data_IF_093591421682
#
_entry.id   IF_093591421682
#
_cell.length_a   1.000
_cell.length_b   1.000
_cell.length_c   1.000
_cell.angle_alpha   90.00
_cell.angle_beta   90.00
_cell.angle_gamma   90.00
#
_symmetry.space_group_name_H-M   'P 1'
#
loop_
_entity.id
_entity.type
_entity.pdbx_description
1 polymer ?
#
# COMPACT_ATOMS: atom_id res chain seq x y z
N UNK A 1 -2.69 6.64 9.26
CA UNK A 1 -2.66 7.52 7.57
C UNK A 1 -4.00 7.99 7.15
N UNK A 2 -5.09 7.62 7.64
CA UNK A 2 -6.07 8.17 6.67
C UNK A 2 -7.61 7.06 6.80
N UNK A 3 -8.55 7.10 6.47
CA UNK A 3 -10.26 6.56 7.10
C UNK A 3 -10.65 5.72 5.78
N UNK A 4 -10.96 4.68 5.66
CA UNK A 4 -11.66 3.96 4.85
C UNK A 4 -12.66 4.83 4.23
N UNK A 5 -13.00 5.31 2.95
CA UNK A 5 -13.93 5.93 2.26
C UNK A 5 -14.70 4.63 1.17
N UNK A 6 -14.54 3.71 0.91
CA UNK A 6 -14.85 2.66 0.00
C UNK A 6 -14.40 1.72 0.23
N UNK A 7 -15.04 0.69 0.34
CA UNK A 7 -14.08 -1.06 0.69
C UNK A 7 -15.02 -2.46 0.06
N UNK A 8 -13.95 -3.18 -0.35
CA UNK A 8 -14.57 -4.52 -0.58
C UNK A 8 -13.60 -6.00 -0.15
N UNK A 9 -13.74 -6.88 -0.08
CA UNK A 9 -13.02 -7.79 0.33
C UNK A 9 -11.72 -7.53 -0.74
N UNK A 10 -11.50 -7.37 -1.75
CA UNK A 10 -10.52 -7.14 -3.17
C UNK A 10 -9.43 -6.42 -2.39
N UNK A 11 -9.92 -5.23 -1.50
CA UNK A 11 -9.07 -3.91 -1.24
C UNK A 11 -10.18 -2.78 -0.70
N UNK A 12 -9.56 -1.61 -0.14
CA UNK A 12 -9.98 -0.32 0.00
C UNK A 12 -9.17 1.06 -0.21
N UNK A 13 -10.15 1.98 -0.12
CA UNK A 13 -10.10 3.30 -1.21
C UNK A 13 -9.53 4.00 0.62
N UNK A 14 -8.56 4.96 0.57
CA UNK A 14 -8.18 5.67 2.25
C UNK A 14 -8.42 7.07 1.71
N UNK A 15 -8.62 8.19 2.34
CA UNK A 15 -8.59 9.53 2.52
C UNK A 15 -7.59 9.70 3.32
N UNK A 16 -7.03 10.97 3.29
CA UNK A 16 -6.04 11.82 4.10
C UNK A 16 -6.56 12.97 4.42
N UNK A 17 -6.36 13.63 5.31
CA UNK A 17 -6.66 14.85 5.23
C UNK A 17 -5.09 16.02 5.33
N UNK A 18 -4.96 16.80 4.75
CA UNK A 18 -3.15 17.38 4.77
C UNK A 18 -3.94 18.92 5.71
N UNK A 19 -2.72 18.64 6.90
CA UNK A 19 -1.43 18.48 6.86
C UNK A 19 -0.73 17.62 7.62
N UNK A 20 -1.74 16.30 7.29
CA UNK A 20 -1.16 14.80 7.82
C UNK A 20 0.36 15.16 7.61
N UNK A 21 1.23 14.57 8.34
CA UNK A 21 2.77 14.91 8.02
C UNK A 21 3.32 13.48 7.38
N UNK A 22 2.43 12.55 6.89
CA UNK A 22 3.16 11.80 5.81
C UNK A 22 2.06 11.09 5.22
N UNK A 23 2.32 11.35 3.88
CA UNK A 23 1.55 10.88 2.44
C UNK A 23 2.06 9.00 2.56
N UNK A 24 1.31 8.27 2.37
CA UNK A 24 1.16 6.90 2.47
C UNK A 24 2.25 6.60 0.81
N UNK A 25 3.34 6.12 0.59
CA UNK A 25 3.90 5.56 -0.17
C UNK A 25 3.34 4.35 -0.90
N UNK A 26 3.88 4.29 -1.78
CA UNK A 26 3.37 3.15 -2.74
C UNK A 26 4.49 1.43 -2.28
N UNK A 27 3.63 0.53 -2.28
CA UNK A 27 4.38 -0.72 -1.63
C UNK A 27 3.98 -0.77 0.03
N UNK A 28 3.82 0.38 0.40
CA UNK A 28 2.99 0.39 1.93
C UNK A 28 2.03 -0.36 2.72
N UNK A 29 2.48 -1.04 3.90
CA UNK A 29 1.72 -2.32 4.45
C UNK A 29 0.81 -1.49 5.04
N UNK A 30 -0.50 -0.70 5.38
CA UNK A 30 -1.75 -0.78 6.04
C UNK A 30 -2.61 -1.98 6.50
N UNK A 31 -3.25 -1.31 7.29
CA UNK A 31 -4.31 -2.34 8.42
C UNK A 31 -5.20 -1.70 8.35
N UNK A 32 -6.74 -2.01 8.27
CA UNK A 32 -8.10 -1.34 8.28
C UNK A 32 -8.94 -2.07 8.92
N UNK A 33 -9.69 -1.75 10.32
CA UNK A 33 -10.68 -2.76 11.09
C UNK A 33 -12.10 -3.29 9.96
N UNK A 34 -12.22 -4.54 10.38
CA UNK A 34 -13.29 -5.35 9.82
C UNK A 34 -13.62 -6.01 11.20
N UNK A 35 -15.23 -6.32 10.75
CA UNK A 35 -16.22 -6.82 11.46
C UNK A 35 -16.35 -6.16 13.07
N UNK A 36 -16.16 -5.20 13.22
CA UNK A 36 -16.27 -4.14 14.26
C UNK A 36 -14.84 -4.41 15.60
N UNK A 37 -14.17 -4.29 14.63
CA UNK A 37 -12.77 -4.94 15.43
C UNK A 37 -12.40 -6.35 15.39
N UNK A 38 -13.27 -7.34 15.12
CA UNK A 38 -13.07 -8.38 15.33
C UNK A 38 -11.52 -9.26 14.46
N UNK A 39 -11.71 -8.52 13.38
CA UNK A 39 -10.53 -9.07 12.12
C UNK A 39 -10.04 -7.61 11.75
N UNK A 40 -8.74 -7.51 11.33
CA UNK A 40 -7.80 -6.44 10.89
C UNK A 40 -7.62 -6.63 9.21
N UNK A 41 -8.05 -5.81 8.00
CA UNK A 41 -7.60 -6.12 6.32
C UNK A 41 -6.28 -5.79 6.57
N UNK A 42 -5.25 -6.59 6.18
CA UNK A 42 -3.66 -5.92 5.80
C UNK A 42 -4.23 -5.79 4.44
N UNK A 43 -3.29 -4.88 4.32
CA UNK A 43 -3.66 -4.04 2.56
C UNK A 43 -2.17 -3.31 2.22
N UNK A 44 -1.42 -3.57 0.86
CA UNK A 44 -0.81 -2.74 0.39
C UNK A 44 -1.31 -1.39 -1.03
N UNK A 45 -0.80 -0.32 -0.44
CA UNK A 45 -1.07 0.86 -1.36
C UNK A 45 -0.31 0.92 -2.51
N UNK A 46 -1.15 0.75 -3.95
CA UNK A 46 -1.24 0.93 -5.03
C UNK A 46 -1.81 1.86 -5.88
N UNK A 47 -2.23 2.75 -5.60
CA UNK A 47 -2.21 4.12 -5.65
C UNK A 47 -2.73 5.11 -4.96
N UNK A 48 -2.20 6.20 -5.91
CA UNK A 48 -1.96 7.33 -4.39
C UNK A 48 -2.16 9.07 -5.51
N UNK A 49 -3.55 9.29 -5.35
CA UNK A 49 -3.65 10.31 -6.60
C UNK A 49 -4.11 11.31 -5.25
N UNK A 50 -3.55 12.58 -5.67
CA UNK A 50 -4.23 14.00 -5.61
C UNK A 50 -5.06 14.93 -6.17
N UNK A 51 -6.61 14.70 -5.70
CA UNK A 51 -7.20 14.96 -6.68
C UNK A 51 -7.44 16.76 -6.52
N UNK A 52 -6.88 17.48 -7.64
CA UNK A 52 -6.72 18.90 -7.94
C UNK A 52 -8.34 19.30 -7.36
N UNK A 53 -8.26 20.27 -6.59
CA UNK A 53 -9.29 21.64 -6.65
C UNK A 53 -9.34 22.38 -7.78
N UNK A 54 -10.14 22.49 -8.41
CA UNK A 54 -10.85 23.14 -9.88
C UNK A 54 -9.80 24.71 -9.44
N UNK A 55 -9.65 25.33 -8.36
CA UNK A 55 -8.84 26.45 -8.62
C UNK A 55 -7.20 26.16 -8.14
N UNK A 56 -6.89 25.10 -7.67
CA UNK A 56 -5.37 24.59 -8.31
C UNK A 56 -4.88 24.60 -9.33
N UNK A 57 -5.66 23.99 -10.29
CA UNK A 57 -5.45 24.57 -11.49
C UNK A 57 -4.99 25.60 -12.22
N UNK A 58 -6.23 26.54 -11.48
CA UNK A 58 -6.58 27.89 -11.93
C UNK A 58 -5.33 28.60 -11.63
N UNK A 59 -4.64 28.59 -10.08
CA UNK A 59 -3.53 29.50 -9.98
C UNK A 59 -2.38 28.68 -10.66
N UNK A 60 -2.12 27.38 -10.77
CA UNK A 60 -0.90 27.14 -11.62
C UNK A 60 -0.85 27.36 -13.28
N UNK A 61 -1.98 27.80 -13.82
CA UNK A 61 -2.10 28.73 -14.41
C UNK A 61 -1.83 30.30 -15.01
N UNK A 62 -2.07 30.39 -13.40
CA UNK A 62 -1.36 32.05 -13.52
C UNK A 62 -0.03 32.84 -12.91
N UNK A 63 0.33 33.16 -13.53
CA UNK A 63 1.36 34.09 -13.23
C UNK A 63 1.06 35.43 -12.68
N UNK A 64 2.21 34.71 -11.24
CA UNK A 64 2.13 36.27 -10.33
C UNK A 64 1.91 36.08 -9.12
N UNK A 65 1.20 35.00 -8.69
CA UNK A 65 0.79 34.76 -7.39
C UNK A 65 1.44 35.23 -6.06
N UNK A 66 1.04 36.25 -5.13
CA UNK A 66 1.48 36.56 -4.05
C UNK A 66 1.82 35.51 -3.16
N UNK A 67 3.30 35.50 -2.24
CA UNK A 67 3.37 34.41 -1.61
C UNK A 67 2.54 34.36 -0.94
N UNK A 68 1.95 34.83 -0.05
CA UNK A 68 1.04 34.69 1.29
C UNK A 68 0.09 33.96 0.57
N UNK A 69 -0.53 34.22 -1.24
CA UNK A 69 -1.62 32.99 -1.43
C UNK A 69 -1.14 31.52 -1.76
N UNK A 70 0.82 31.98 -2.09
CA UNK A 70 1.03 30.11 -2.14
C UNK A 70 0.87 29.93 -0.74
N UNK A 71 1.38 30.23 -0.02
CA UNK A 71 1.13 29.59 1.66
C UNK A 71 -0.39 29.33 1.75
N UNK A 72 -1.32 30.43 1.89
CA UNK A 72 -2.38 29.89 2.04
C UNK A 72 -3.09 28.74 1.16
N UNK A 73 -2.81 28.71 -0.21
CA UNK A 73 -3.09 27.41 -0.63
C UNK A 73 -3.01 26.07 -0.59
N UNK A 74 -1.27 26.20 0.09
CA UNK A 74 -0.32 25.34 0.66
C UNK A 74 -0.97 24.78 2.14
N UNK A 75 -1.01 25.35 2.71
CA UNK A 75 -1.72 25.22 4.29
C UNK A 75 -3.04 25.45 4.95
N UNK A 76 -4.03 25.98 3.96
CA UNK A 76 -5.37 25.97 4.38
C UNK A 76 -5.98 25.62 3.48
N UNK A 77 -5.46 24.76 2.24
CA UNK A 77 -6.58 24.02 1.67
C UNK A 77 -6.30 22.69 2.04
N UNK A 78 -7.59 22.12 2.02
CA UNK A 78 -7.53 20.76 2.15
C UNK A 78 -7.40 19.48 0.87
N UNK A 79 -6.37 19.74 0.22
CA UNK A 79 -6.68 18.89 -0.83
C UNK A 79 -6.75 17.34 -0.58
N UNK A 80 -7.73 17.09 -1.11
CA UNK A 80 -8.04 15.24 -0.78
C UNK A 80 -7.13 14.22 -1.35
N UNK A 81 -6.12 13.75 -0.26
CA UNK A 81 -5.20 12.67 -1.37
C UNK A 81 -5.96 11.48 -0.82
N UNK A 82 -6.56 10.45 -2.19
CA UNK A 82 -7.25 9.23 -1.66
C UNK A 82 -5.80 8.42 -2.04
N UNK A 83 -6.05 7.03 -1.73
CA UNK A 83 -4.95 6.18 -2.14
C UNK A 83 -5.58 4.69 -2.24
N UNK A 84 -5.76 3.78 -2.72
CA UNK A 84 -5.79 2.49 -3.15
C UNK A 84 -4.96 1.67 -2.45
N UNK A 85 -5.27 0.38 -1.59
CA UNK A 85 -4.78 -0.93 -0.85
C UNK A 85 -5.40 -2.06 -1.28
N UNK A 86 -4.84 -2.91 -2.22
CA UNK A 86 -4.77 -3.87 -2.41
C UNK A 86 -5.14 -4.97 -1.00
N UNK A 87 -6.26 -5.79 -0.71
CA UNK A 87 -6.02 -6.57 0.20
C UNK A 87 -5.44 -8.21 -0.08
N UNK A 88 -4.10 -8.30 0.73
CA UNK A 88 -3.45 -8.98 1.00
C UNK A 88 -3.47 -10.09 2.02
N UNK A 89 -4.46 -10.22 2.70
CA UNK A 89 -4.58 -11.12 3.88
C UNK A 89 -5.50 -10.15 4.99
N UNK A 90 -5.63 -10.81 6.31
CA UNK A 90 -6.43 -10.25 7.40
C UNK A 90 -5.71 -11.44 8.82
N UNK A 91 -5.97 -10.25 9.60
CA UNK A 91 -5.23 -10.79 11.17
C UNK A 91 -6.82 -11.38 11.73
N UNK A 92 -7.01 -12.32 12.28
CA UNK A 92 -7.99 -12.73 13.83
C UNK A 92 -6.93 -13.01 14.92
N UNK A 93 -8.23 -13.07 15.65
CA UNK A 93 -7.56 -14.10 16.94
C UNK A 93 -6.97 -14.85 16.74
N UNK A 94 -5.74 -15.03 16.92
CA UNK A 94 -4.49 -16.40 16.59
C UNK A 94 -3.62 -16.15 15.37
N UNK A 95 -3.45 -14.97 14.63
CA UNK A 95 -2.75 -14.68 13.46
C UNK A 95 -3.08 -14.38 11.80
N UNK A 96 -2.16 -14.17 11.39
CA UNK A 96 -2.38 -13.46 9.52
C UNK A 96 -3.12 -15.04 9.01
N UNK A 97 -3.97 -14.60 8.28
CA UNK A 97 -4.19 -15.48 6.88
C UNK A 97 -4.18 -14.72 5.72
N UNK A 98 -3.82 -15.38 4.68
CA UNK A 98 -3.45 -14.79 3.87
C UNK A 98 -4.50 -15.44 2.40
N UNK A 99 -5.43 -15.34 2.55
CA UNK A 99 -6.79 -15.11 1.64
C UNK A 99 -7.51 -13.67 2.07
N UNK A 100 -8.48 -13.19 1.04
CA UNK A 100 -9.23 -12.91 0.95
C UNK A 100 -9.90 -12.45 2.53
N UNK A 101 -10.48 -11.34 3.32
CA UNK A 101 -11.10 -10.86 4.44
C UNK A 101 -12.21 -11.79 3.78
N UNK A 102 -12.79 -12.40 5.05
CA UNK A 102 -14.66 -12.71 4.91
C UNK A 102 -15.58 -11.45 5.09
N UNK A 103 -14.50 -10.33 5.16
CA UNK A 103 -15.65 -9.09 5.21
C UNK A 103 -14.56 -7.81 4.80
N UNK A 104 -15.27 -6.91 4.24
CA UNK A 104 -14.54 -5.78 3.64
C UNK A 104 -14.09 -4.82 5.04
N UNK A 105 -12.96 -3.99 4.69
CA UNK A 105 -13.28 -2.97 5.98
C UNK A 105 -14.33 -2.17 6.46
N UNK A 106 -14.59 -1.78 7.42
CA UNK A 106 -15.90 -0.70 7.83
C UNK A 106 -15.45 0.43 7.17
N UNK A 107 -16.64 1.17 6.22
CA UNK A 107 -16.38 2.63 6.12
C UNK A 107 -16.01 3.75 7.37
N UNK A 108 -15.48 4.70 7.19
CA UNK A 108 -14.39 5.30 8.12
C UNK A 108 -13.90 4.56 9.09
N UNK A 109 -13.55 3.41 9.01
CA UNK A 109 -12.38 2.58 9.90
C UNK A 109 -11.13 3.69 9.71
N UNK A 110 -10.44 3.64 10.95
CA UNK A 110 -9.21 3.99 10.77
C UNK A 110 -8.40 3.37 9.66
N UNK A 111 -7.32 3.85 9.22
CA UNK A 111 -6.34 3.22 8.39
C UNK A 111 -5.09 3.52 9.05
N UNK A 112 -4.22 2.46 9.77
CA UNK A 112 -3.04 2.26 10.03
C UNK A 112 -1.83 2.24 9.35
N UNK A 113 -1.08 2.15 9.68
CA UNK A 113 0.45 1.97 8.77
C UNK A 113 0.69 0.54 9.89
N UNK A 114 1.56 -0.36 9.35
CA UNK A 114 1.83 -1.46 9.75
C UNK A 114 3.50 -1.30 10.44
N UNK A 115 3.76 -1.50 11.88
CA UNK A 115 4.44 -1.59 12.34
C UNK A 115 5.47 -2.44 11.52
N UNK A 116 7.22 -2.51 11.85
CA UNK A 116 8.45 -3.26 11.22
C UNK A 116 8.17 -4.42 11.75
N UNK A 117 7.77 -4.83 12.37
CA UNK A 117 7.89 -6.18 13.62
C UNK A 117 6.17 -6.92 12.55
N UNK A 118 5.47 -5.88 12.68
CA UNK A 118 4.31 -6.89 12.13
C UNK A 118 4.47 -6.96 10.79
N UNK A 119 5.40 -5.67 9.61
CA UNK A 119 5.27 -6.54 8.51
C UNK A 119 6.29 -7.50 8.22
N UNK A 120 7.37 -7.72 9.80
CA UNK A 120 8.07 -8.56 9.52
C UNK A 120 7.69 -10.22 9.81
N UNK A 121 6.58 -9.61 10.75
CA UNK A 121 5.72 -11.31 11.43
C UNK A 121 5.07 -11.72 9.69
N UNK A 122 4.05 -10.89 9.00
CA UNK A 122 3.04 -11.02 8.11
C UNK A 122 3.89 -11.70 7.25
N UNK A 123 5.30 -10.88 6.61
CA UNK A 123 6.00 -11.25 5.87
C UNK A 123 7.02 -12.28 5.79
N UNK A 124 7.01 -13.23 6.93
CA UNK A 124 7.64 -14.30 7.15
C UNK A 124 7.51 -15.61 6.68
N UNK A 125 5.99 -15.82 5.54
CA UNK A 125 5.18 -16.77 5.11
C UNK A 125 5.46 -15.89 3.67
N UNK A 126 5.64 -16.62 2.54
CA UNK A 126 5.38 -16.01 1.35
C UNK A 126 3.39 -16.14 0.53
N UNK A 127 2.82 -16.15 1.35
CA UNK A 127 1.23 -16.98 1.20
C UNK A 127 0.56 -15.52 0.08
N UNK A 128 0.99 -14.43 0.43
CA UNK A 128 0.44 -13.05 0.42
C UNK A 128 1.18 -12.67 -1.03
N UNK A 129 2.38 -13.57 -1.48
CA UNK A 129 2.63 -13.30 -2.79
C UNK A 129 1.78 -13.25 -4.23
N UNK A 130 1.07 -14.94 -3.89
CA UNK A 130 0.34 -15.25 -5.78
C UNK A 130 -1.21 -14.30 -5.26
N UNK A 131 -1.70 -13.56 -3.97
CA UNK A 131 -2.26 -12.80 -3.86
C UNK A 131 -2.18 -11.14 -4.94
N UNK A 132 -0.71 -11.14 -4.38
CA UNK A 132 -0.51 -9.59 -5.24
C UNK A 132 -0.62 -9.94 -6.90
N UNK A 133 0.31 -11.26 -7.27
CA UNK A 133 0.47 -11.33 -8.87
C UNK A 133 -0.78 -11.62 -9.42
N UNK A 134 -1.92 -12.29 -8.88
CA UNK A 134 -3.15 -12.84 -9.21
C UNK A 134 -3.99 -11.45 -9.11
N UNK A 135 -3.97 -10.17 -8.73
CA UNK A 135 -4.49 -9.24 -8.96
C UNK A 135 -4.40 -8.57 -9.88
N UNK A 136 -5.48 -8.42 -10.55
CA UNK A 136 -6.01 -7.87 -11.99
C UNK A 136 -6.07 -6.05 -11.66
N UNK A 137 -5.87 -5.34 -12.94
CA UNK A 137 -6.29 -3.99 -13.34
C UNK A 137 -5.25 -3.05 -12.33
N UNK A 138 -4.15 -3.55 -12.03
CA UNK A 138 -3.39 -2.80 -10.89
C UNK A 138 -1.36 -3.48 -11.28
N UNK A 139 -0.78 -2.12 -10.74
CA UNK A 139 0.78 -2.71 -10.97
C UNK A 139 1.47 -3.73 -10.45
N UNK A 140 0.69 -4.63 -10.31
CA UNK A 140 0.98 -6.14 -9.28
C UNK A 140 2.57 -6.11 -9.55
N UNK A 141 3.30 -6.29 -10.49
CA UNK A 141 4.59 -6.25 -10.22
C UNK A 141 5.58 -5.19 -9.95
N UNK A 142 5.45 -3.71 -9.88
CA UNK A 142 5.83 -3.05 -9.29
C UNK A 142 5.50 -2.84 -7.86
N UNK A 143 3.90 -2.83 -7.46
CA UNK A 143 3.68 -3.38 -6.09
C UNK A 143 4.40 -4.38 -5.40
N UNK A 144 4.72 -5.73 -5.77
CA UNK A 144 4.87 -6.50 -5.17
C UNK A 144 6.47 -6.21 -4.85
N UNK A 145 7.50 -5.93 -6.18
CA UNK A 145 8.59 -5.58 -5.65
C UNK A 145 8.54 -4.50 -4.66
N UNK A 146 8.27 -3.15 -4.86
CA UNK A 146 8.35 -2.31 -3.46
C UNK A 146 8.12 -2.65 -2.40
N UNK A 147 7.05 -3.72 -2.44
CA UNK A 147 6.38 -4.19 -1.17
C UNK A 147 7.49 -5.31 -0.54
N UNK A 148 7.99 -6.08 -1.07
CA UNK A 148 9.51 -7.43 -0.84
C UNK A 148 10.35 -5.74 -0.05
N UNK A 149 10.88 -4.77 -0.73
CA UNK A 149 11.67 -3.77 -0.56
C UNK A 149 11.74 -3.40 0.95
N UNK A 150 10.24 -2.71 1.29
CA UNK A 150 9.87 -1.94 2.47
C UNK A 150 9.98 -3.64 3.01
N UNK A 151 9.51 -4.31 3.17
CA UNK A 151 9.14 -6.20 3.92
C UNK A 151 10.70 -6.39 4.48
N UNK A 152 11.94 -6.07 3.18
CA UNK A 152 13.66 -6.41 3.76
C UNK A 152 13.91 -5.06 4.64
N UNK A 153 13.40 -4.14 4.53
CA UNK A 153 13.82 -2.88 5.32
C UNK A 153 13.15 -2.52 6.52
N UNK A 154 12.35 -3.33 7.08
CA UNK A 154 12.08 -3.97 7.98
C UNK A 154 12.54 -4.86 9.07
N UNK A 155 13.24 -5.54 8.27
CA UNK A 155 14.18 -6.47 9.44
C UNK A 155 15.67 -5.91 8.97
N UNK A 156 16.12 -6.37 10.74
CA UNK A 156 17.53 -6.43 10.81
C UNK A 156 18.77 -6.52 9.18
N UNK A 157 19.41 -5.82 9.18
CA UNK A 157 20.39 -5.82 7.98
C UNK A 157 20.87 -7.51 7.46
N UNK A 158 21.30 -8.13 8.41
CA UNK A 158 21.40 -9.50 8.20
C UNK A 158 20.58 -10.18 7.36
N UNK A 159 19.70 -10.02 7.56
CA UNK A 159 17.81 -11.06 7.42
C UNK A 159 17.60 -10.83 6.14
N UNK A 160 17.99 -9.02 5.54
CA UNK A 160 17.28 -8.18 4.28
C UNK A 160 17.92 -9.23 3.54
N UNK A 161 19.18 -9.51 2.81
CA UNK A 161 19.07 -10.26 1.63
C UNK A 161 18.65 -11.82 1.69
N UNK A 162 18.94 -12.34 2.82
CA UNK A 162 18.33 -13.66 2.76
C UNK A 162 16.63 -13.79 2.82
N UNK A 163 16.17 -12.82 3.03
CA UNK A 163 14.80 -12.90 3.34
C UNK A 163 14.12 -12.51 0.92
N UNK A 164 14.72 -11.36 0.57
CA UNK A 164 14.48 -11.07 -0.84
C UNK A 164 15.03 -12.60 -1.84
N UNK A 165 16.20 -12.95 -1.12
CA UNK A 165 16.10 -14.28 -2.03
C UNK A 165 15.23 -15.47 -1.99
N UNK A 166 14.90 -15.53 -0.66
CA UNK A 166 13.75 -16.86 -0.30
C UNK A 166 12.87 -16.15 -1.14
N UNK A 167 12.16 -14.74 -0.96
CA UNK A 167 11.05 -14.63 -2.03
C UNK A 167 11.46 -14.20 -3.50
N UNK A 168 12.41 -14.29 -4.15
CA UNK A 168 12.72 -14.23 -5.37
C UNK A 168 13.02 -15.68 -5.98
N UNK A 169 12.80 -16.91 -4.93
CA UNK A 169 12.95 -18.14 -5.08
C UNK A 169 11.35 -18.60 -5.25
N UNK A 170 10.58 -18.15 -4.36
CA UNK A 170 9.02 -18.39 -4.43
C UNK A 170 8.71 -17.40 -6.00
N UNK A 171 8.89 -16.29 -5.88
CA UNK A 171 8.45 -15.80 -7.78
C UNK A 171 8.92 -16.67 -9.06
N UNK A 172 9.99 -17.07 -8.77
CA UNK A 172 10.56 -18.42 -9.85
C UNK A 172 9.98 -19.34 -9.60
N UNK A 173 9.07 -19.70 -8.91
CA UNK A 173 8.41 -20.70 -8.72
C UNK A 173 6.92 -20.66 -8.92
N UNK A 174 6.77 -19.51 -8.73
CA UNK A 174 4.86 -19.13 -9.19
C UNK A 174 5.14 -19.06 -10.31
N UNK A 175 5.95 -17.75 -11.39
CA UNK A 175 6.35 -17.50 -12.61
C UNK A 175 6.78 -18.26 -13.66
N UNK A 176 7.14 -19.53 -13.34
CA UNK A 176 7.86 -20.94 -14.02
C UNK A 176 7.10 -20.84 -15.29
N UNK A 177 6.04 -19.96 -16.06
CA UNK A 177 5.53 -20.05 -17.25
C UNK A 177 5.52 -19.20 -17.16
N UNK A 178 6.19 -17.77 -17.00
CA UNK A 178 5.80 -16.84 -17.75
C UNK A 178 7.48 -16.16 -16.92
N UNK A 179 8.37 -16.64 -17.91
CA UNK A 179 9.69 -16.11 -17.82
C UNK A 179 10.28 -14.95 -18.09
N UNK A 180 9.32 -13.73 -18.93
CA UNK A 180 9.57 -12.54 -19.40
C UNK A 180 8.81 -11.44 -18.26
N UNK A 181 7.89 -11.86 -17.44
CA UNK A 181 7.51 -11.41 -16.42
C UNK A 181 8.44 -11.37 -14.96
N UNK A 182 8.87 -12.97 -14.48
CA UNK A 182 9.96 -13.13 -13.58
C UNK A 182 10.66 -12.12 -13.35
N UNK A 183 11.22 -11.88 -15.41
CA UNK A 183 12.61 -11.51 -15.40
C UNK A 183 12.76 -9.69 -15.08
N UNK A 184 11.25 -9.44 -15.69
CA UNK A 184 11.15 -7.90 -15.22
C UNK A 184 10.83 -7.74 -13.81
N UNK A 185 10.53 -8.39 -13.34
CA UNK A 185 10.16 -8.24 -11.53
C UNK A 185 11.71 -8.43 -10.84
N UNK A 186 12.22 -9.35 -11.14
CA UNK A 186 13.55 -9.36 -10.43
C UNK A 186 14.63 -8.03 -10.89
N UNK A 187 14.33 -7.66 -12.16
CA UNK A 187 15.09 -6.10 -12.46
C UNK A 187 14.34 -5.15 -11.39
N UNK A 188 12.83 -5.11 -11.59
CA UNK A 188 12.07 -3.95 -10.39
C UNK A 188 12.75 -4.31 -9.13
N UNK A 189 13.19 -5.20 -8.55
CA UNK A 189 13.47 -5.53 -7.66
C UNK A 189 14.69 -4.99 -7.21
N UNK A 190 15.73 -5.21 -7.75
CA UNK A 190 16.77 -4.81 -7.99
C UNK A 190 17.17 -3.12 -8.15
N UNK A 191 16.01 -2.65 -8.92
CA UNK A 191 16.77 -1.11 -9.04
C UNK A 191 16.76 -0.05 -7.74
#
# INVERSE_FOLDING_TARGET
>A
IGRVTRSSTRGFVGAVRLPEPEIPVFGAFCLADAQRGQSAVIGLIYDISIEDDAFARQMATSEGLAPEQLADARFNRQVPVEFSALAVGFRLPGGFRYSLPPQPPLTMAPIHPLASAEIRSFTDRPEWIPLVLGAAEIPADDLLAASLRLAAEARPDAERLPFLVAAGRECARLLSHDLSRLDNLLRTLQA
#
